data_IF_814716550575
#
_entry.id   IF_814716550575
#
_cell.length_a   1.000
_cell.length_b   1.000
_cell.length_c   1.000
_cell.angle_alpha   90.00
_cell.angle_beta   90.00
_cell.angle_gamma   90.00
#
_symmetry.space_group_name_H-M   'P 1'
#
loop_
_entity.id
_entity.type
_entity.pdbx_description
1 polymer ?
#
# COMPACT_ATOMS: atom_id res chain seq x y z
N UNK A 1 24.92 -3.19 -8.17
CA UNK A 1 24.64 -1.73 -8.83
C UNK A 1 23.20 -1.97 -8.27
N UNK A 2 22.62 -1.89 -6.59
CA UNK A 2 21.84 -2.04 -6.05
C UNK A 2 20.78 -0.60 -6.72
N UNK A 3 19.75 -0.82 -8.12
CA UNK A 3 19.22 -0.06 -8.14
C UNK A 3 17.94 0.67 -7.34
N UNK A 4 18.27 2.32 -6.22
CA UNK A 4 17.28 2.35 -5.30
C UNK A 4 16.02 2.99 -5.85
N UNK A 5 14.82 1.79 -4.99
CA UNK A 5 13.62 2.19 -6.10
C UNK A 5 12.98 3.38 -4.95
N UNK A 6 13.06 4.33 -5.27
CA UNK A 6 12.20 5.86 -4.47
C UNK A 6 11.07 6.00 -4.61
N UNK A 7 10.47 5.13 -3.70
CA UNK A 7 9.19 5.30 -3.44
C UNK A 7 8.12 6.75 -3.20
N UNK A 8 7.32 7.49 -3.22
CA UNK A 8 7.38 8.74 -2.81
C UNK A 8 5.33 9.09 -2.78
N UNK A 9 5.13 8.72 -1.20
CA UNK A 9 3.95 8.90 -0.58
C UNK A 9 3.58 10.44 -0.20
N UNK A 10 2.93 10.74 -1.56
CA UNK A 10 2.49 12.54 -1.55
C UNK A 10 1.49 12.77 -0.55
N UNK A 11 0.84 11.86 -0.06
CA UNK A 11 -0.58 11.67 0.93
C UNK A 11 -0.46 10.45 1.70
N UNK A 12 0.29 10.45 2.77
CA UNK A 12 0.09 9.30 3.92
C UNK A 12 -1.78 9.97 4.86
N UNK A 13 -1.56 8.31 4.73
CA UNK A 13 -3.34 8.21 5.17
C UNK A 13 -2.92 8.18 6.60
N UNK A 14 -3.27 8.64 7.55
CA UNK A 14 -3.05 8.59 9.33
C UNK A 14 -4.10 8.08 9.68
N UNK A 15 -5.05 7.03 9.16
CA UNK A 15 -5.67 6.13 9.73
C UNK A 15 -5.37 5.05 10.41
N UNK A 16 -5.55 4.67 11.57
CA UNK A 16 -5.20 2.94 12.20
C UNK A 16 -5.69 2.27 11.06
N UNK A 17 -5.41 1.22 11.00
CA UNK A 17 -5.48 -0.29 10.20
C UNK A 17 -6.77 -0.92 10.88
N UNK A 18 -6.85 -0.77 12.34
CA UNK A 18 -7.68 -1.28 12.97
C UNK A 18 -9.13 -0.68 12.56
N UNK A 19 -9.50 0.27 12.65
CA UNK A 19 -10.54 1.07 12.23
C UNK A 19 -11.02 0.62 10.54
N UNK A 20 -10.14 0.10 10.30
CA UNK A 20 -10.42 -0.04 8.41
C UNK A 20 -11.70 -1.22 8.82
N UNK A 21 -12.39 -1.08 7.03
CA UNK A 21 -13.46 -2.22 7.03
C UNK A 21 -12.45 -3.43 6.20
N UNK A 22 -12.80 -4.10 6.90
CA UNK A 22 -12.30 -5.98 5.70
C UNK A 22 -12.75 -5.80 4.25
N UNK A 23 -11.69 -6.22 3.72
CA UNK A 23 -12.20 -6.38 2.16
C UNK A 23 -11.13 -7.41 1.47
N UNK A 24 -11.83 -8.08 0.66
CA UNK A 24 -11.11 -9.05 -0.13
C UNK A 24 -9.46 -9.27 -0.29
N UNK A 25 -9.15 -8.29 -0.47
CA UNK A 25 -7.39 -7.65 -0.17
C UNK A 25 -7.06 -7.10 0.35
N UNK A 26 -7.48 -6.70 1.56
CA UNK A 26 -6.99 -6.01 2.59
C UNK A 26 -8.04 -5.54 3.55
N UNK A 27 -7.76 -4.11 3.34
CA UNK A 27 -8.94 -3.68 4.05
C UNK A 27 -9.43 -2.01 3.64
N UNK A 28 -10.28 -1.94 3.57
CA UNK A 28 -10.81 -0.58 2.75
C UNK A 28 -11.29 0.69 4.13
N UNK A 29 -10.20 1.89 3.84
CA UNK A 29 -10.26 2.94 4.54
C UNK A 29 -11.47 4.35 4.03
N UNK A 30 -12.44 4.97 4.94
CA UNK A 30 -13.19 4.84 4.71
C UNK A 30 -12.59 6.63 4.63
N UNK A 31 -11.15 7.16 5.06
CA UNK A 31 -10.59 8.54 4.79
C UNK A 31 -10.29 8.84 3.54
N UNK A 32 -9.64 7.73 3.04
CA UNK A 32 -9.17 7.96 1.64
C UNK A 32 -9.89 7.15 0.65
N UNK A 33 -11.43 6.70 0.93
CA UNK A 33 -11.26 5.62 0.35
C UNK A 33 -11.49 5.28 -0.94
N UNK A 34 -9.94 4.16 -0.18
CA UNK A 34 -9.14 3.51 -1.24
C UNK A 34 -9.05 2.07 -0.15
N UNK A 35 -9.10 1.21 -1.02
CA UNK A 35 -8.57 -0.52 -0.73
C UNK A 35 -6.99 -0.46 -0.05
N UNK A 36 -6.69 -0.05 1.22
CA UNK A 36 -5.49 -0.64 1.68
C UNK A 36 -4.87 -1.86 1.65
N UNK A 37 -3.84 -2.15 0.62
CA UNK A 37 -3.64 -3.32 0.39
C UNK A 37 -2.11 -3.54 1.65
N UNK A 38 -2.20 -4.63 2.37
CA UNK A 38 -1.21 -5.05 3.41
C UNK A 38 -0.09 -5.68 3.14
N UNK A 39 1.15 -4.70 2.82
CA UNK A 39 2.33 -4.66 2.24
C UNK A 39 3.33 -5.37 3.34
N UNK A 40 3.28 -5.48 4.68
CA UNK A 40 4.13 -5.80 5.52
C UNK A 40 4.63 -7.48 5.17
N UNK A 41 3.52 -8.29 4.47
CA UNK A 41 3.48 -9.45 4.23
C UNK A 41 4.15 -10.24 2.85
N UNK A 42 4.82 -8.72 2.10
CA UNK A 42 4.98 -9.48 0.93
C UNK A 42 6.56 -8.56 0.97
N UNK A 43 7.33 -9.34 0.09
CA UNK A 43 8.39 -8.93 -0.70
C UNK A 43 8.67 -7.96 -1.57
N UNK A 44 9.66 -6.73 -1.37
CA UNK A 44 10.08 -5.77 -2.63
C UNK A 44 9.81 -6.04 -3.83
N UNK A 45 10.22 -7.02 -4.12
CA UNK A 45 9.59 -7.37 -5.55
C UNK A 45 8.53 -8.01 -5.94
N UNK A 46 7.53 -8.17 -5.15
CA UNK A 46 6.21 -8.45 -5.04
C UNK A 46 5.50 -7.30 -4.81
N UNK A 47 5.82 -6.33 -3.65
CA UNK A 47 5.45 -4.65 -4.00
C UNK A 47 5.47 -3.75 -5.49
N UNK A 48 6.62 -4.45 -5.79
CA UNK A 48 7.28 -3.83 -7.34
C UNK A 48 6.19 -4.20 -8.18
N UNK A 49 6.42 -6.00 -8.32
CA UNK A 49 5.13 -6.40 -9.63
C UNK A 49 3.63 -5.38 -9.30
N UNK A 50 3.35 -5.96 -8.06
CA UNK A 50 1.86 -4.99 -7.56
C UNK A 50 1.52 -3.38 -8.29
N UNK A 51 3.05 -2.55 -7.66
CA UNK A 51 2.60 -1.79 -7.70
C UNK A 51 2.67 -1.37 -9.33
N UNK A 52 3.31 -1.95 -10.20
CA UNK A 52 3.49 -2.03 -11.85
C UNK A 52 2.28 -2.90 -12.17
N UNK A 53 1.85 -3.30 -12.27
CA UNK A 53 0.17 -4.33 -12.25
C UNK A 53 -0.91 -2.90 -12.62
N UNK A 54 -0.26 -1.43 -11.42
CA UNK A 54 -1.60 -1.16 -10.91
C UNK A 54 -1.28 0.26 -11.45
N UNK A 55 -0.26 0.26 -12.14
CA UNK A 55 0.17 1.81 -12.83
C UNK A 55 -0.40 2.79 -13.41
N UNK A 56 -0.43 3.90 -12.65
CA UNK A 56 -1.63 4.79 -13.36
C UNK A 56 -2.91 4.77 -12.42
N UNK A 57 -2.92 4.10 -11.20
CA UNK A 57 -3.78 3.67 -10.60
C UNK A 57 -3.54 4.28 -8.93
N UNK A 58 -4.53 5.12 -8.36
CA UNK A 58 -4.30 5.06 -6.91
C UNK A 58 -4.64 3.88 -5.86
N UNK A 59 -3.17 3.56 -5.52
CA UNK A 59 -2.94 2.37 -4.29
C UNK A 59 -2.70 3.11 -3.04
N UNK A 60 -3.21 2.61 -2.27
CA UNK A 60 -2.98 2.64 -0.68
C UNK A 60 -2.17 1.18 -0.08
N UNK A 61 -1.34 1.66 0.50
CA UNK A 61 -0.79 0.11 0.80
C UNK A 61 -0.26 0.54 2.41
N UNK A 62 -0.16 -0.55 3.11
CA UNK A 62 0.47 -0.48 4.80
C UNK A 62 1.93 -1.21 4.66
N UNK A 63 2.53 -0.04 5.15
CA UNK A 63 4.08 -0.61 5.04
C UNK A 63 4.92 -0.79 6.41
N UNK A 64 5.13 -2.15 6.86
CA UNK A 64 5.37 -2.02 8.44
C UNK A 64 6.83 -1.03 8.67
N UNK A 65 7.21 -0.28 8.95
CA UNK A 65 8.94 0.10 9.24
C UNK A 65 8.90 -0.85 10.14
N UNK A 66 10.15 -1.66 9.79
CA UNK A 66 11.04 -1.97 10.65
C UNK A 66 12.08 -1.08 11.03
#
# INVERSE_FOLDING_TARGET
MKEQYRITIPKPCNEAWEDMQPADKGRHCLQCSKTVVDFSTMTDVEVLAFLQRHKGKFVCGRLSSV
#
